data_IF_953205804299
#
_entry.id   IF_953205804299
#
_cell.length_a   1.000
_cell.length_b   1.000
_cell.length_c   1.000
_cell.angle_alpha   90.00
_cell.angle_beta   90.00
_cell.angle_gamma   90.00
#
_symmetry.space_group_name_H-M   'P 1'
#
loop_
_entity.id
_entity.type
_entity.pdbx_description
1 polymer ?
#
# COMPACT_ATOMS: atom_id res chain seq x y z
N UNK A 1 4.86 32.50 7.30
CA UNK A 1 5.80 32.25 6.27
C UNK A 1 6.71 31.18 6.92
N UNK A 2 6.26 30.37 6.09
CA UNK A 2 7.35 28.98 5.92
C UNK A 2 8.93 29.35 5.55
N UNK A 3 9.96 28.50 5.60
CA UNK A 3 11.34 28.35 4.96
C UNK A 3 11.71 27.38 5.74
N UNK A 4 11.58 26.01 5.17
CA UNK A 4 12.07 24.73 5.24
C UNK A 4 13.93 25.09 5.17
N UNK A 5 14.48 23.65 5.68
CA UNK A 5 15.77 23.68 5.06
C UNK A 5 17.14 22.67 6.10
N UNK A 6 16.65 22.00 5.93
CA UNK A 6 17.46 20.63 5.52
C UNK A 6 18.60 20.67 5.06
N UNK A 7 19.74 20.91 6.60
CA UNK A 7 20.89 20.89 5.87
C UNK A 7 21.47 20.66 7.28
N UNK A 8 22.08 19.39 7.55
CA UNK A 8 22.79 19.13 8.89
C UNK A 8 23.46 17.36 8.69
N UNK A 9 24.37 17.04 7.84
CA UNK A 9 25.13 15.75 7.53
C UNK A 9 26.25 16.41 7.38
N UNK A 10 26.77 18.03 6.93
CA UNK A 10 27.77 18.32 6.58
C UNK A 10 29.12 19.02 7.25
N UNK A 11 28.54 19.72 8.60
CA UNK A 11 28.74 20.48 9.20
C UNK A 11 28.94 20.39 11.01
N UNK A 12 29.62 18.78 10.88
CA UNK A 12 30.38 18.29 12.47
C UNK A 12 31.50 17.49 12.01
N UNK A 13 32.56 17.37 10.91
CA UNK A 13 33.84 16.67 11.19
C UNK A 13 34.88 17.72 11.55
N UNK A 14 34.84 18.05 12.63
CA UNK A 14 36.16 18.22 13.42
C UNK A 14 36.03 18.26 14.51
N UNK A 15 36.27 17.50 15.64
CA UNK A 15 36.61 17.13 17.12
C UNK A 15 35.92 15.69 17.58
N UNK A 16 36.42 14.83 17.83
CA UNK A 16 36.24 13.20 18.20
C UNK A 16 36.28 12.51 17.15
N UNK A 17 37.65 11.84 17.03
CA UNK A 17 37.74 10.98 15.98
C UNK A 17 37.77 9.47 17.28
N UNK A 18 36.49 9.16 17.29
CA UNK A 18 36.32 7.57 17.75
C UNK A 18 34.95 7.63 18.25
N UNK A 19 34.48 7.69 17.15
CA UNK A 19 32.75 7.70 16.98
C UNK A 19 32.51 6.59 15.70
N UNK A 20 33.08 5.45 16.01
CA UNK A 20 32.33 4.26 15.51
C UNK A 20 31.68 3.86 14.21
N UNK A 21 32.73 2.83 13.20
CA UNK A 21 32.70 2.82 11.95
C UNK A 21 30.95 1.68 11.47
N UNK A 22 30.26 2.18 13.06
CA UNK A 22 29.07 1.56 12.53
C UNK A 22 28.47 2.59 12.05
N UNK A 23 28.21 3.60 12.72
CA UNK A 23 27.58 4.77 12.06
C UNK A 23 27.59 5.14 10.48
N UNK A 24 29.14 5.05 10.30
CA UNK A 24 29.24 5.45 8.89
C UNK A 24 28.68 4.50 7.98
N UNK A 25 28.57 2.86 8.23
CA UNK A 25 27.85 2.22 7.56
C UNK A 25 26.32 2.24 7.41
N UNK A 26 25.97 2.52 8.42
CA UNK A 26 24.28 2.73 8.83
C UNK A 26 23.88 3.87 7.65
N UNK A 27 24.93 5.45 7.82
CA UNK A 27 24.71 6.29 7.33
C UNK A 27 24.60 5.77 5.34
N UNK A 28 25.49 5.43 5.35
CA UNK A 28 25.11 4.96 3.67
C UNK A 28 24.25 3.47 3.30
N UNK A 29 23.76 2.61 4.09
CA UNK A 29 22.99 1.86 3.82
C UNK A 29 21.54 2.51 3.93
N UNK A 30 21.35 4.01 4.29
CA UNK A 30 20.26 4.11 4.62
C UNK A 30 19.79 5.57 3.28
N UNK A 31 21.32 5.82 3.10
CA UNK A 31 21.21 6.89 1.97
C UNK A 31 21.31 6.15 0.25
N UNK A 32 21.75 4.34 0.51
CA UNK A 32 21.20 3.88 -0.83
C UNK A 32 20.20 3.35 -0.83
N UNK A 33 19.92 2.60 0.30
CA UNK A 33 17.92 2.28 0.15
C UNK A 33 17.12 3.49 -0.06
N UNK A 34 17.47 4.75 0.27
CA UNK A 34 16.32 6.32 -0.12
C UNK A 34 16.51 6.20 -1.75
N UNK A 35 18.09 5.55 -2.57
CA UNK A 35 18.64 5.75 -3.40
C UNK A 35 17.44 4.54 -4.52
N UNK A 36 17.88 3.64 -4.11
CA UNK A 36 16.97 2.38 -4.50
C UNK A 36 15.19 2.74 -4.89
N UNK A 37 15.10 3.46 -3.36
CA UNK A 37 13.66 3.65 -3.58
C UNK A 37 12.85 4.81 -4.50
N UNK A 38 13.74 5.47 -4.32
CA UNK A 38 13.43 6.52 -5.82
C UNK A 38 13.36 6.09 -7.05
N UNK A 39 14.50 5.07 -7.28
CA UNK A 39 14.63 5.07 -8.82
C UNK A 39 13.10 3.69 -8.92
N UNK A 40 13.05 2.90 -8.07
CA UNK A 40 11.91 1.86 -8.35
C UNK A 40 10.91 3.12 -8.51
N UNK A 41 10.30 3.44 -7.45
CA UNK A 41 9.45 4.71 -7.35
C UNK A 41 9.06 5.28 -8.92
N UNK A 42 10.04 6.17 -9.97
CA UNK A 42 10.28 6.29 -11.08
C UNK A 42 9.93 5.78 -12.08
N UNK A 43 10.30 4.49 -12.22
CA UNK A 43 9.70 3.28 -12.71
C UNK A 43 8.40 2.71 -12.76
N UNK A 44 8.04 3.12 -11.54
CA UNK A 44 6.27 2.19 -10.83
C UNK A 44 5.62 3.83 -11.21
N UNK A 45 6.07 5.04 -11.12
CA UNK A 45 5.00 6.25 -11.29
C UNK A 45 5.02 6.48 -12.93
N UNK A 46 5.77 5.94 -13.46
CA UNK A 46 5.85 6.19 -15.45
C UNK A 46 4.73 4.81 -15.64
N UNK A 47 5.24 3.88 -15.07
CA UNK A 47 4.01 2.78 -15.29
C UNK A 47 2.79 2.88 -15.06
N UNK A 48 2.34 3.40 -14.11
CA UNK A 48 1.20 3.88 -13.38
C UNK A 48 0.45 5.01 -14.06
N UNK A 49 1.19 6.24 -14.87
CA UNK A 49 0.65 7.12 -15.77
C UNK A 49 0.40 6.38 -17.29
N UNK A 50 0.67 5.16 -17.58
CA UNK A 50 0.88 4.85 -19.44
C UNK A 50 -0.95 3.76 -18.78
N UNK A 51 -0.72 3.42 -17.52
CA UNK A 51 -2.02 2.66 -17.28
C UNK A 51 -3.35 3.71 -17.20
N UNK A 52 -2.98 4.96 -16.65
CA UNK A 52 -3.99 5.99 -16.31
C UNK A 52 -4.39 6.56 -17.63
N UNK A 53 -3.30 6.52 -18.28
CA UNK A 53 -3.74 6.82 -19.82
C UNK A 53 -4.59 6.05 -20.65
N UNK A 54 -4.39 5.04 -20.58
CA UNK A 54 -4.96 3.69 -21.28
C UNK A 54 -6.05 3.50 -20.10
N UNK A 55 -6.34 3.73 -19.17
CA UNK A 55 -8.43 3.68 -18.70
C UNK A 55 -8.94 5.09 -19.46
N UNK A 56 -8.36 6.17 -19.47
CA UNK A 56 -9.00 7.33 -20.17
C UNK A 56 -9.27 6.87 -21.61
N UNK A 57 -8.52 6.61 -22.31
CA UNK A 57 -8.76 5.80 -24.01
C UNK A 57 -9.39 4.32 -23.70
N UNK A 58 -10.15 3.41 -22.83
CA UNK A 58 -11.03 2.47 -22.86
C UNK A 58 -11.94 3.04 -23.13
N UNK A 59 -12.80 4.32 -22.52
CA UNK A 59 -14.08 4.57 -22.54
C UNK A 59 -14.17 5.13 -24.39
N UNK A 60 -12.83 4.78 -25.59
CA UNK A 60 -13.62 5.45 -26.84
C UNK A 60 -13.15 3.53 -27.43
N UNK A 61 -13.65 3.50 -28.17
CA UNK A 61 -13.86 1.83 -28.77
C UNK A 61 -12.92 1.41 -29.66
N UNK A 62 -11.87 2.51 -30.30
CA UNK A 62 -11.05 2.15 -31.25
C UNK A 62 -9.77 1.59 -30.48
N UNK A 63 -9.41 0.38 -30.88
CA UNK A 63 -7.65 -0.37 -30.95
C UNK A 63 -7.00 0.75 -31.58
N UNK A 64 -6.22 2.03 -30.69
CA UNK A 64 -5.51 3.11 -31.55
C UNK A 64 -3.85 2.26 -31.22
N UNK A 65 -3.04 2.30 -31.77
CA UNK A 65 -1.43 2.42 -31.78
C UNK A 65 -1.53 3.22 -30.33
N UNK A 66 -1.93 3.87 -30.29
CA UNK A 66 -1.56 4.82 -29.11
C UNK A 66 -1.94 3.70 -27.79
N UNK A 67 -3.01 2.42 -27.66
CA UNK A 67 -3.32 1.95 -26.83
C UNK A 67 -1.81 0.61 -26.58
N UNK A 68 -1.54 0.16 -27.68
CA UNK A 68 -0.36 -0.66 -27.87
C UNK A 68 0.77 -0.37 -27.04
N UNK A 69 1.12 1.20 -27.51
CA UNK A 69 2.35 1.71 -26.88
C UNK A 69 2.24 1.52 -25.50
N UNK A 70 1.23 2.61 -25.21
CA UNK A 70 0.97 2.66 -23.62
C UNK A 70 1.18 1.05 -22.72
N UNK A 71 0.43 -0.08 -23.33
CA UNK A 71 0.45 -1.75 -22.54
C UNK A 71 2.06 -1.80 -22.55
N UNK A 72 2.75 -1.01 -24.10
CA UNK A 72 4.21 -1.84 -23.75
C UNK A 72 4.68 -1.10 -22.58
N UNK A 73 4.78 0.39 -22.43
CA UNK A 73 5.59 1.47 -21.41
C UNK A 73 5.05 0.66 -20.17
N UNK A 74 3.54 0.44 -19.89
CA UNK A 74 3.57 -0.25 -18.64
C UNK A 74 4.43 -1.44 -18.10
N UNK A 75 4.00 -2.38 -18.99
CA UNK A 75 5.19 -3.30 -19.02
C UNK A 75 6.76 -3.46 -18.96
N UNK A 76 6.67 -2.68 -19.45
CA UNK A 76 8.35 -2.30 -19.73
C UNK A 76 8.95 -1.33 -18.09
N UNK A 77 8.08 -0.48 -18.08
CA UNK A 77 8.56 0.44 -16.37
C UNK A 77 8.16 -0.61 -16.15
N UNK A 78 6.80 -1.26 -15.70
CA UNK A 78 7.39 -2.42 -14.50
C UNK A 78 7.93 -3.48 -14.34
N UNK A 79 8.45 -3.98 -15.42
CA UNK A 79 10.15 -4.70 -15.52
C UNK A 79 11.08 -4.05 -14.87
N UNK A 80 11.31 -2.83 -15.26
CA UNK A 80 12.47 -2.19 -15.03
C UNK A 80 12.63 -1.67 -13.61
N UNK A 81 11.42 -1.76 -13.48
CA UNK A 81 11.41 -1.58 -11.58
C UNK A 81 11.58 -2.62 -10.88
N UNK A 82 12.07 -4.13 -11.18
CA UNK A 82 11.93 -5.46 -11.02
C UNK A 82 13.02 -5.96 -9.99
N UNK A 83 14.30 -5.26 -10.77
CA UNK A 83 15.62 -5.86 -10.28
C UNK A 83 15.81 -4.70 -8.86
N UNK A 84 15.31 -3.74 -8.87
CA UNK A 84 15.61 -2.76 -7.84
C UNK A 84 14.74 -3.11 -6.58
N UNK A 85 13.63 -3.64 -7.01
CA UNK A 85 12.29 -4.15 -6.00
C UNK A 85 12.85 -5.03 -5.23
N UNK A 86 13.27 -5.76 -6.26
CA UNK A 86 14.34 -7.32 -5.37
C UNK A 86 15.46 -7.22 -4.76
N UNK A 87 15.93 -6.15 -5.00
CA UNK A 87 17.42 -5.77 -4.20
C UNK A 87 16.63 -4.99 -2.55
N UNK A 88 15.36 -4.18 -2.55
CA UNK A 88 15.27 -4.02 -1.87
C UNK A 88 14.20 -5.03 -0.67
N UNK A 89 13.50 -6.02 -1.43
CA UNK A 89 13.08 -6.93 -0.54
C UNK A 89 13.60 -7.89 -0.05
N UNK A 90 14.80 -8.12 -0.43
CA UNK A 90 15.64 -9.22 0.31
C UNK A 90 16.79 -8.14 1.38
N UNK A 91 16.26 -7.14 1.74
CA UNK A 91 16.94 -6.12 2.95
C UNK A 91 15.19 -5.96 3.83
N UNK A 92 14.18 -6.89 3.74
CA UNK A 92 12.94 -6.96 4.33
C UNK A 92 12.25 -5.75 4.15
N UNK A 93 12.37 -4.68 3.26
CA UNK A 93 11.40 -3.20 2.83
C UNK A 93 9.74 -3.66 2.61
N UNK A 94 9.63 -3.82 3.51
CA UNK A 94 7.47 -3.99 3.00
C UNK A 94 7.35 -3.40 1.82
N UNK A 95 7.02 -2.26 1.94
CA UNK A 95 7.03 -1.31 0.28
C UNK A 95 7.27 -2.09 -0.45
N UNK A 96 8.84 -2.75 -0.94
CA UNK A 96 9.44 -3.51 -1.90
C UNK A 96 8.64 -4.93 -2.23
N UNK A 97 8.46 -5.43 -1.45
CA UNK A 97 8.44 -6.79 -1.30
C UNK A 97 6.53 -6.89 -1.52
N UNK A 98 5.69 -5.54 -1.07
CA UNK A 98 4.33 -5.24 -1.83
C UNK A 98 4.67 -5.34 -3.67
N UNK A 99 5.24 -4.29 -3.59
CA UNK A 99 5.46 -3.40 -5.32
C UNK A 99 5.88 -4.80 -5.93
N UNK A 100 7.00 -5.81 -5.71
CA UNK A 100 7.20 -7.05 -6.27
C UNK A 100 6.36 -8.06 -6.67
N UNK A 101 5.19 -8.01 -5.51
CA UNK A 101 4.14 -8.62 -5.46
C UNK A 101 3.33 -8.44 -6.68
N UNK A 102 3.03 -7.19 -6.46
CA UNK A 102 2.05 -6.85 -7.89
C UNK A 102 2.69 -7.20 -8.83
N UNK A 103 3.83 -6.30 -9.70
CA UNK A 103 4.69 -6.57 -10.59
C UNK A 103 4.91 -7.63 -11.18
N UNK A 104 4.64 -8.90 -10.26
CA UNK A 104 4.80 -10.70 -10.98
C UNK A 104 3.46 -10.74 -11.25
N UNK A 105 2.09 -9.66 -11.36
CA UNK A 105 0.95 -10.49 -11.59
C UNK A 105 0.50 -9.24 -12.63
N UNK A 106 1.27 -8.72 -13.30
CA UNK A 106 0.81 -8.10 -14.28
C UNK A 106 1.03 -9.04 -15.25
N UNK A 107 0.31 -9.00 -16.94
CA UNK A 107 -0.11 -9.62 -17.91
C UNK A 107 1.12 -10.22 -18.51
N UNK A 108 1.21 -11.09 -18.89
CA UNK A 108 2.60 -12.11 -19.49
C UNK A 108 3.91 -12.04 -18.63
N UNK A 109 3.49 -12.03 -17.47
CA UNK A 109 4.39 -12.60 -16.42
C UNK A 109 4.48 -14.39 -16.48
N UNK A 110 5.32 -14.82 -16.28
CA UNK A 110 5.50 -16.55 -16.35
C UNK A 110 4.96 -17.26 -15.07
N UNK A 111 3.54 -18.17 -15.23
CA UNK A 111 3.00 -18.54 -14.13
C UNK A 111 4.11 -19.19 -12.66
N UNK A 112 4.79 -19.63 -13.03
CA UNK A 112 6.39 -19.56 -12.50
C UNK A 112 6.56 -18.81 -11.45
N UNK A 113 6.86 -17.49 -12.38
CA UNK A 113 7.28 -15.69 -11.55
C UNK A 113 6.17 -15.57 -10.52
N UNK A 114 4.64 -15.45 -11.35
CA UNK A 114 3.49 -15.52 -10.84
C UNK A 114 3.14 -16.20 -9.05
N UNK A 115 3.54 -17.12 -9.37
CA UNK A 115 3.84 -17.59 -7.89
C UNK A 115 4.24 -17.55 -6.75
N UNK A 116 5.54 -16.55 -6.87
CA UNK A 116 6.20 -15.59 -5.92
C UNK A 116 5.49 -14.52 -5.36
N UNK A 117 4.18 -14.12 -6.30
CA UNK A 117 4.02 -13.16 -5.51
C UNK A 117 3.05 -13.23 -4.24
N UNK A 118 2.03 -14.61 -3.93
CA UNK A 118 1.53 -14.07 -2.63
C UNK A 118 2.60 -14.36 -1.44
N UNK A 119 3.54 -15.32 -1.40
CA UNK A 119 4.94 -15.28 -0.65
C UNK A 119 5.20 -13.76 0.10
N UNK A 120 5.55 -13.15 -0.98
CA UNK A 120 5.46 -11.49 -0.89
C UNK A 120 4.59 -10.36 -0.21
N UNK A 121 3.85 -10.84 -0.78
CA UNK A 121 2.68 -10.20 -0.03
C UNK A 121 1.95 -10.19 1.19
N UNK A 122 2.32 -11.87 1.42
CA UNK A 122 2.43 -12.22 3.03
C UNK A 122 3.59 -11.81 3.69
N UNK A 123 4.60 -11.65 3.22
CA UNK A 123 5.83 -10.75 4.36
C UNK A 123 5.30 -9.73 4.49
N UNK A 124 5.53 -9.15 3.65
CA UNK A 124 4.73 -7.15 3.61
C UNK A 124 3.64 -7.51 4.63
N UNK A 125 2.72 -8.11 4.07
CA UNK A 125 1.53 -7.52 5.17
C UNK A 125 1.70 -8.40 6.83
N UNK A 126 2.86 -9.15 6.86
CA UNK A 126 3.34 -9.37 8.27
C UNK A 126 3.95 -8.10 8.85
N UNK A 127 4.52 -7.11 8.16
CA UNK A 127 5.31 -6.31 8.76
C UNK A 127 4.38 -5.32 8.70
N UNK A 128 3.17 -5.45 8.88
CA UNK A 128 2.02 -4.52 9.29
C UNK A 128 1.86 -3.54 8.07
N UNK A 129 2.07 -3.53 7.05
CA UNK A 129 1.93 -2.62 5.55
C UNK A 129 0.16 -2.92 4.94
N UNK A 130 -0.76 -1.85 5.36
CA UNK A 130 -1.72 -1.85 4.79
C UNK A 130 -2.39 -2.60 3.46
N UNK A 131 -1.41 -1.69 2.56
CA UNK A 131 -1.69 -2.13 0.91
C UNK A 131 -1.66 -3.72 1.00
N UNK A 132 -0.83 -4.42 1.57
CA UNK A 132 -0.19 -6.12 1.69
C UNK A 132 -1.06 -6.70 1.87
N UNK A 133 -1.46 -6.11 3.27
CA UNK A 133 -2.84 -7.06 3.73
C UNK A 133 -3.82 -7.46 2.79
N UNK A 134 -4.29 -6.04 2.37
CA UNK A 134 -5.44 -6.21 1.07
C UNK A 134 -5.15 -6.70 0.09
N UNK A 135 -3.74 -6.55 -0.39
CA UNK A 135 -3.09 -7.35 -1.68
C UNK A 135 -3.01 -8.87 -1.48
N UNK A 136 -2.70 -9.40 0.00
CA UNK A 136 -3.36 -11.23 0.10
C UNK A 136 -4.43 -11.41 0.62
N UNK A 137 -5.55 -10.27 0.97
CA UNK A 137 -6.83 -10.88 1.48
C UNK A 137 -7.57 -11.34 0.04
N UNK A 138 -7.01 -10.60 -1.22
CA UNK A 138 -7.94 -10.57 -2.80
C UNK A 138 -7.29 -10.80 -3.38
N UNK A 139 -5.79 -11.34 -3.62
CA UNK A 139 -5.17 -12.03 -4.89
C UNK A 139 -4.85 -13.62 -3.81
N UNK A 140 -5.11 -13.60 -3.06
CA UNK A 140 -4.28 -14.69 -2.07
C UNK A 140 -4.53 -14.91 -0.99
N UNK A 141 -6.56 -15.18 -1.01
CA UNK A 141 -7.05 -15.26 -0.40
C UNK A 141 -7.16 -16.80 0.69
N UNK A 142 -6.41 -17.95 -0.25
CA UNK A 142 -6.00 -19.39 -0.16
C UNK A 142 -5.22 -19.22 1.27
N UNK A 143 -4.18 -18.03 1.43
CA UNK A 143 -3.38 -17.62 2.42
C UNK A 143 -3.71 -17.20 3.92
N UNK A 144 -4.89 -16.85 3.75
CA UNK A 144 -5.14 -16.18 4.88
C UNK A 144 -6.45 -16.44 5.29
N UNK A 145 -6.74 -16.54 6.83
CA UNK A 145 -8.03 -16.64 6.92
C UNK A 145 -8.68 -15.36 7.65
N UNK A 146 -9.74 -15.48 8.04
CA UNK A 146 -10.40 -13.80 8.07
C UNK A 146 -9.91 -13.72 9.39
N UNK A 147 -9.77 -14.63 10.53
CA UNK A 147 -8.81 -14.62 11.85
C UNK A 147 -7.69 -13.52 11.72
N UNK A 148 -6.89 -13.92 10.75
CA UNK A 148 -5.43 -13.89 10.37
C UNK A 148 -5.71 -12.04 10.11
N UNK A 149 -6.66 -11.88 9.33
CA UNK A 149 -6.93 -10.62 8.16
C UNK A 149 -7.17 -9.85 9.52
N UNK A 150 -7.56 -10.38 10.74
CA UNK A 150 -8.53 -9.26 11.75
C UNK A 150 -6.90 -9.00 12.36
N UNK A 151 -6.17 -9.74 12.95
CA UNK A 151 -5.11 -9.35 13.62
C UNK A 151 -3.86 -8.57 12.85
N UNK A 152 -4.06 -8.72 11.62
CA UNK A 152 -3.00 -7.97 11.24
C UNK A 152 -3.66 -6.52 10.62
N UNK A 153 -4.98 -6.52 10.33
CA UNK A 153 -5.45 -5.23 10.29
C UNK A 153 -5.41 -4.24 11.65
N UNK A 154 -6.06 -5.18 12.64
CA UNK A 154 -5.35 -4.64 14.48
C UNK A 154 -3.66 -3.99 14.41
N UNK A 155 -3.18 -5.60 14.05
CA UNK A 155 -1.76 -4.81 14.44
C UNK A 155 -0.82 -3.88 13.51
N UNK A 156 -1.08 -3.62 11.86
CA UNK A 156 -1.06 -2.51 11.35
C UNK A 156 -1.67 -1.38 11.40
N UNK A 157 -2.81 -0.87 12.24
CA UNK A 157 -3.33 0.48 12.82
C UNK A 157 -2.34 0.89 14.00
N UNK A 158 -1.97 0.04 14.81
CA UNK A 158 -1.18 0.60 16.09
C UNK A 158 0.35 0.98 15.90
N UNK A 159 0.77 0.96 14.48
CA UNK A 159 2.54 1.20 14.05
C UNK A 159 2.45 1.47 12.52
N UNK A 160 1.19 2.29 12.26
CA UNK A 160 1.01 2.45 10.26
C UNK A 160 1.64 3.50 10.13
N UNK A 161 2.24 4.63 11.61
CA UNK A 161 3.41 5.85 10.69
C UNK A 161 4.82 5.39 10.13
N UNK A 162 4.93 4.01 11.07
CA UNK A 162 6.03 3.34 9.94
C UNK A 162 6.31 3.82 8.38
N UNK A 163 5.84 3.57 7.87
CA UNK A 163 5.21 3.37 6.09
C UNK A 163 4.24 4.84 5.78
N UNK A 164 5.07 5.90 6.78
CA UNK A 164 4.37 7.06 5.94
C UNK A 164 5.29 7.48 4.67
N UNK A 165 6.07 7.35 4.23
CA UNK A 165 7.11 7.78 3.18
C UNK A 165 6.57 6.98 2.02
N UNK A 166 5.82 6.11 2.49
CA UNK A 166 5.47 4.97 1.03
C UNK A 166 3.88 5.25 0.52
N UNK A 167 2.99 6.32 1.62
CA UNK A 167 2.00 7.04 0.93
C UNK A 167 2.34 8.09 0.36
N UNK A 168 1.28 8.90 -0.35
CA UNK A 168 0.19 7.71 -1.19
C UNK A 168 0.67 6.83 -2.13
N UNK A 169 -0.50 5.42 -1.95
CA UNK A 169 0.41 4.58 -3.28
C UNK A 169 -0.59 4.30 -3.72
N UNK A 170 -0.58 3.17 -5.20
CA UNK A 170 -1.62 2.82 -5.95
C UNK A 170 -1.63 1.08 -5.17
N UNK A 171 -2.93 1.03 -4.89
CA UNK A 171 -3.36 -0.22 -4.17
C UNK A 171 -4.89 -1.02 -4.91
N UNK A 172 -4.59 -1.79 -4.78
CA UNK A 172 -6.09 -2.76 -4.90
C UNK A 172 -6.50 -2.98 -3.82
N UNK A 173 -7.63 -1.66 -3.61
CA UNK A 173 -8.67 -1.99 -1.79
C UNK A 173 -10.33 -2.23 -2.46
N UNK A 174 -10.99 -2.87 -1.70
CA UNK A 174 -12.25 -3.16 -1.75
C UNK A 174 -12.77 -1.96 -1.57
N UNK A 175 -13.05 -0.87 -1.89
CA UNK A 175 -13.18 0.88 -1.86
C UNK A 175 -15.13 0.03 -1.25
N UNK A 176 -14.82 -0.09 0.45
CA UNK A 176 -16.71 -0.60 0.81
C UNK A 176 -16.79 0.89 1.73
N UNK A 177 -15.48 1.72 1.46
CA UNK A 177 -16.13 3.32 1.98
C UNK A 177 -16.69 4.12 1.11
N UNK A 178 -16.59 3.74 -0.04
CA UNK A 178 -16.81 4.60 -1.50
C UNK A 178 -17.79 3.41 -2.19
N UNK A 179 -19.48 3.67 -2.31
CA UNK A 179 -20.16 2.85 -3.09
C UNK A 179 -19.73 3.70 -4.43
N UNK A 180 -20.10 2.79 -5.51
CA UNK A 180 -19.87 3.24 -7.01
C UNK A 180 -18.40 3.66 -7.47
N UNK A 181 -17.49 3.31 -7.13
CA UNK A 181 -16.47 3.67 -7.63
C UNK A 181 -16.04 3.27 -9.02
N UNK A 182 -15.80 3.76 -10.23
CA UNK A 182 -15.82 2.97 -11.50
C UNK A 182 -14.49 1.89 -11.42
N UNK A 183 -15.12 1.12 -12.59
CA UNK A 183 -14.10 0.05 -12.96
C UNK A 183 -13.09 0.66 -13.48
N UNK A 184 -11.52 0.34 -12.94
CA UNK A 184 -10.38 1.11 -13.66
C UNK A 184 -9.58 0.22 -13.84
N UNK A 185 -8.61 0.24 -15.01
CA UNK A 185 -7.20 -0.90 -14.88
C UNK A 185 -6.10 -0.36 -14.06
N UNK A 186 -6.18 0.87 -13.80
CA UNK A 186 -5.70 1.91 -12.88
C UNK A 186 -5.94 1.72 -11.63
N UNK A 187 -5.15 0.92 -10.97
CA UNK A 187 -4.98 0.74 -9.24
C UNK A 187 -5.10 2.93 -9.09
N UNK A 188 -5.90 3.31 -8.05
CA UNK A 188 -6.02 4.70 -7.31
C UNK A 188 -5.06 4.37 -6.18
N UNK A 189 -4.66 5.46 -6.72
CA UNK A 189 -3.71 5.95 -5.62
C UNK A 189 -4.11 6.49 -3.93
N UNK A 190 -3.79 5.73 -3.18
CA UNK A 190 -4.58 5.88 -1.84
C UNK A 190 -3.81 6.51 -0.42
N UNK A 191 -4.31 7.30 0.05
CA UNK A 191 -3.64 7.88 1.28
C UNK A 191 -3.53 7.15 2.10
N UNK A 192 -2.60 7.21 3.18
CA UNK A 192 -2.60 6.34 4.80
C UNK A 192 -4.18 6.43 5.06
N UNK A 193 -4.23 7.75 5.62
CA UNK A 193 -6.02 7.67 6.10
C UNK A 193 -6.88 6.60 5.54
N UNK A 194 -6.63 6.77 4.02
CA UNK A 194 -7.86 6.38 3.35
C UNK A 194 -7.69 4.73 3.46
N UNK A 195 -7.00 4.15 3.68
CA UNK A 195 -6.19 2.54 3.98
C UNK A 195 -7.11 2.29 5.68
N UNK A 196 -6.60 3.24 6.12
CA UNK A 196 -6.87 3.19 8.17
C UNK A 196 -8.82 3.23 7.97
N UNK A 197 -9.01 3.78 6.95
CA UNK A 197 -10.55 4.39 6.98
C UNK A 197 -11.40 2.61 6.30
N UNK A 198 -10.63 2.35 5.50
CA UNK A 198 -10.92 0.95 5.06
C UNK A 198 -10.82 -0.23 6.12
N UNK A 199 -9.45 -0.40 7.02
CA UNK A 199 -9.37 -1.34 7.74
C UNK A 199 -9.75 -1.21 8.89
N UNK A 200 -10.54 0.02 9.66
CA UNK A 200 -11.30 0.21 10.79
C UNK A 200 -12.72 -0.22 9.87
N UNK A 201 -13.13 0.05 8.61
CA UNK A 201 -14.31 -0.31 8.02
C UNK A 201 -15.26 -1.91 8.41
N UNK A 202 -13.32 -2.56 7.91
CA UNK A 202 -13.32 -4.31 7.95
C UNK A 202 -13.44 -4.62 9.11
N UNK A 203 -12.89 -4.25 10.50
CA UNK A 203 -12.80 -4.67 11.43
C UNK A 203 -14.10 -4.26 12.31
N UNK A 204 -14.69 -2.89 11.91
CA UNK A 204 -16.81 -3.23 12.51
C UNK A 204 -17.05 -4.03 12.36
N UNK A 205 -17.22 -4.37 10.58
CA UNK A 205 -18.03 -5.47 10.02
C UNK A 205 -17.78 -7.28 10.40
N UNK A 206 -16.37 -7.18 11.00
CA UNK A 206 -15.74 -8.46 11.71
C UNK A 206 -16.21 -8.39 12.98
N UNK A 207 -16.65 -7.46 13.66
CA UNK A 207 -16.65 -7.50 15.36
C UNK A 207 -18.66 -7.30 14.99
N UNK A 208 -19.16 -8.87 15.30
CA UNK A 208 -20.42 -8.73 15.80
C UNK A 208 -21.04 -8.00 17.31
N UNK A 209 -22.06 -6.98 17.25
CA UNK A 209 -22.90 -5.89 18.00
C UNK A 209 -23.60 -6.73 18.89
N UNK A 210 -23.22 -8.26 19.84
CA UNK A 210 -24.22 -9.52 20.49
C UNK A 210 -23.83 -8.42 21.82
N UNK A 211 -23.28 -8.24 22.26
CA UNK A 211 -22.85 -7.44 23.87
C UNK A 211 -22.69 -6.44 23.88
N UNK A 212 -23.31 -5.82 24.91
CA UNK A 212 -22.53 -4.26 25.32
C UNK A 212 -20.94 -3.68 24.97
N UNK A 213 -20.19 -4.30 25.14
CA UNK A 213 -18.95 -4.36 25.10
C UNK A 213 -18.68 -4.54 23.51
N UNK A 214 -18.56 -5.58 22.61
CA UNK A 214 -18.82 -5.42 21.36
C UNK A 214 -19.06 -5.09 20.90
N UNK A 215 -20.78 -4.21 21.05
CA UNK A 215 -21.20 -3.18 20.39
C UNK A 215 -20.35 -1.99 20.59
N UNK A 216 -20.51 -1.52 21.70
CA UNK A 216 -19.23 0.04 22.10
C UNK A 216 -17.69 -0.07 20.76
N UNK A 217 -17.13 -1.57 20.70
CA UNK A 217 -16.02 -1.43 19.88
C UNK A 217 -16.38 -1.63 18.70
N UNK A 218 -17.09 -2.21 17.86
CA UNK A 218 -17.52 -1.54 16.70
C UNK A 218 -18.10 -0.54 16.42
N UNK A 219 -18.82 0.46 17.08
CA UNK A 219 -18.80 1.49 17.32
C UNK A 219 -17.64 2.49 16.67
N UNK A 220 -16.55 1.97 17.92
CA UNK A 220 -15.64 2.65 18.15
C UNK A 220 -14.65 2.58 16.52
N UNK A 221 -14.40 1.92 15.82
CA UNK A 221 -14.42 1.22 14.61
C UNK A 221 -15.30 2.02 13.64
N UNK A 222 -16.45 2.19 13.78
CA UNK A 222 -16.84 3.04 12.64
C UNK A 222 -16.65 4.40 12.30
N UNK A 223 -16.62 4.57 13.99
CA UNK A 223 -16.58 6.17 13.96
C UNK A 223 -15.34 6.78 13.81
N UNK A 224 -14.33 5.37 13.73
CA UNK A 224 -12.51 6.01 13.34
C UNK A 224 -12.50 5.83 11.90
N UNK A 225 -13.20 4.77 11.13
CA UNK A 225 -13.59 4.77 9.63
C UNK A 225 -14.09 6.28 9.49
N UNK A 226 -15.12 6.45 9.43
CA UNK A 226 -15.87 7.84 9.57
C UNK A 226 -15.27 9.12 9.39
N UNK A 227 -14.26 9.27 10.63
CA UNK A 227 -13.05 10.11 10.62
C UNK A 227 -12.13 10.54 10.14
N UNK A 228 -12.14 9.33 9.04
CA UNK A 228 -11.31 9.11 7.76
C UNK A 228 -11.68 9.57 6.28
N UNK A 229 -12.71 9.83 6.65
CA UNK A 229 -13.60 9.98 4.96
C UNK A 229 -14.16 8.62 4.30
N UNK A 230 -14.72 7.89 5.58
CA UNK A 230 -15.60 6.70 4.58
C UNK A 230 -16.84 6.74 5.06
N UNK A 231 -17.46 7.74 4.17
CA UNK A 231 -19.04 7.51 4.19
C UNK A 231 -19.97 6.70 4.52
N UNK A 232 -19.94 5.19 4.19
CA UNK A 232 -19.94 4.35 4.30
C UNK A 232 -20.55 4.14 5.96
N UNK A 233 -19.34 4.15 6.69
CA UNK A 233 -19.47 3.84 8.12
C UNK A 233 -21.00 4.67 8.77
N UNK A 234 -20.87 6.14 8.48
CA UNK A 234 -22.14 6.84 8.52
C UNK A 234 -23.43 6.23 8.87
N UNK A 235 -23.74 5.18 7.81
CA UNK A 235 -25.05 4.07 7.58
C UNK A 235 -25.52 3.24 8.45
N UNK A 236 -24.22 2.54 8.87
CA UNK A 236 -23.89 1.97 9.54
C UNK A 236 -23.85 2.19 10.96
N UNK A 237 -23.51 3.62 11.74
CA UNK A 237 -23.68 4.19 12.75
C UNK A 237 -25.16 3.92 13.17
N UNK A 238 -25.98 4.98 12.29
CA UNK A 238 -27.57 5.06 12.51
C UNK A 238 -28.23 3.95 12.63
N UNK A 239 -27.68 2.88 11.32
CA UNK A 239 -28.63 1.63 11.70
C UNK A 239 -27.95 0.48 12.93
N UNK A 240 -26.99 0.62 14.14
CA UNK A 240 -26.39 0.41 14.88
C UNK A 240 -26.99 1.05 16.10
N UNK A 241 -27.46 2.12 16.23
CA UNK A 241 -28.04 3.25 17.16
C UNK A 241 -29.51 3.17 17.76
N UNK A 242 -30.27 2.68 16.42
CA UNK A 242 -31.67 2.40 16.17
C UNK A 242 -31.57 0.90 16.91
N UNK A 243 -31.43 0.51 17.11
CA UNK A 243 -31.51 -1.04 17.85
C UNK A 243 -31.51 -0.64 18.90
N UNK A 244 -32.54 -0.39 19.87
CA UNK A 244 -32.48 -0.39 21.41
C UNK A 244 -32.74 -2.13 21.84
#
# INVERSE_FOLDING_TARGET
MTKTKQTSCINKLKIIATISLIALSACQSTQLENSDYLEAKRHLDSAQLSIEQLDALSSQQESTPNKKELMSNFLKETHSATPVLERLATKNNAWAQYRLGLALTVPFTPPEERSRSCPLFKKSASQGYLPAIYALAGMCSKEITQVQLILLLEQSLNDSEKFDMYYPTPAMIYRRCHKNMPYALAMPSLTKSAFEAEAYFDLSMATPAKTPEKRQKRLAYLEAAKNRDCPAAQTHIDNLLSIK
#
